data_IF_922650663962
#
_entry.id   IF_922650663962
#
_cell.length_a   1.000
_cell.length_b   1.000
_cell.length_c   1.000
_cell.angle_alpha   90.00
_cell.angle_beta   90.00
_cell.angle_gamma   90.00
#
_symmetry.space_group_name_H-M   'P 1'
#
loop_
_entity.id
_entity.type
_entity.pdbx_description
1 polymer ?
#
# COMPACT_ATOMS: atom_id res chain seq x y z
N UNK A 1 -21.41 12.30 -14.37
CA UNK A 1 -21.41 12.71 -13.35
C UNK A 1 -19.65 13.16 -12.19
N UNK A 2 -19.69 14.77 -12.65
CA UNK A 2 -18.50 15.00 -11.96
C UNK A 2 -18.81 15.81 -10.60
N UNK A 3 -17.53 15.21 -9.78
CA UNK A 3 -18.01 16.04 -8.21
C UNK A 3 -16.65 16.69 -7.87
N UNK A 4 -16.83 17.89 -7.51
CA UNK A 4 -15.55 18.43 -7.10
C UNK A 4 -14.98 18.42 -5.60
N UNK A 5 -14.16 18.68 -5.31
CA UNK A 5 -13.40 18.00 -3.98
C UNK A 5 -12.36 19.51 -3.60
N UNK A 6 -12.64 19.88 -2.41
CA UNK A 6 -11.64 20.63 -2.30
C UNK A 6 -10.25 19.97 -1.88
N UNK A 7 -9.16 20.53 -2.16
CA UNK A 7 -7.68 19.88 -2.19
C UNK A 7 -7.22 19.89 -1.13
N UNK A 8 -7.82 20.58 0.24
CA UNK A 8 -7.04 19.94 1.97
C UNK A 8 -8.25 19.04 2.08
N UNK A 9 -9.24 19.10 1.66
CA UNK A 9 -9.94 17.38 1.85
C UNK A 9 -9.43 15.91 0.75
N UNK A 10 -8.80 16.37 -0.15
CA UNK A 10 -8.50 15.76 -1.00
C UNK A 10 -7.56 14.92 -0.86
N UNK A 11 -6.27 16.18 0.40
CA UNK A 11 -4.88 15.77 0.67
C UNK A 11 -5.01 14.77 1.83
N UNK A 12 -6.19 14.87 2.62
CA UNK A 12 -6.57 14.27 3.43
C UNK A 12 -6.87 12.95 3.53
N UNK A 13 -7.40 12.60 2.60
CA UNK A 13 -8.17 10.98 1.81
C UNK A 13 -7.43 10.55 1.61
N UNK A 14 -6.29 11.34 0.74
CA UNK A 14 -5.22 9.94 -0.11
C UNK A 14 -4.09 10.12 0.93
N UNK A 15 -4.19 10.48 1.96
CA UNK A 15 -3.10 10.54 2.91
C UNK A 15 -3.31 9.49 3.94
N UNK A 16 -5.15 9.70 4.56
CA UNK A 16 -5.53 8.70 5.50
C UNK A 16 -5.24 7.02 4.88
N UNK A 17 -6.34 6.81 3.72
CA UNK A 17 -5.63 5.76 2.66
C UNK A 17 -4.91 5.39 2.52
N UNK A 18 -3.68 6.06 1.99
CA UNK A 18 -2.01 5.43 2.47
C UNK A 18 -1.40 5.22 3.43
N UNK A 19 -1.96 5.56 4.58
CA UNK A 19 -1.72 5.27 5.82
C UNK A 19 -2.09 4.14 5.94
N UNK A 20 -3.13 3.82 6.12
CA UNK A 20 -3.96 2.48 6.23
C UNK A 20 -3.48 0.93 5.21
N UNK A 21 -3.40 1.89 4.32
CA UNK A 21 -2.92 0.28 3.74
C UNK A 21 -1.43 0.45 3.69
N UNK A 22 -0.45 1.52 4.07
CA UNK A 22 1.18 1.47 4.77
C UNK A 22 0.75 0.05 6.27
N UNK A 23 0.01 0.27 7.29
CA UNK A 23 -0.76 -0.01 8.06
C UNK A 23 -1.03 -1.58 8.06
N UNK A 24 -1.85 -2.27 7.24
CA UNK A 24 -2.44 -3.43 6.84
C UNK A 24 -0.91 -4.09 5.97
N UNK A 25 -0.08 -3.77 5.24
CA UNK A 25 1.70 -4.07 4.99
C UNK A 25 1.94 -4.62 6.18
N UNK A 26 2.33 -3.67 6.91
CA UNK A 26 3.16 -3.94 8.08
C UNK A 26 2.58 -5.36 8.77
N UNK A 27 1.37 -4.89 9.40
CA UNK A 27 0.71 -6.19 10.05
C UNK A 27 0.96 -7.59 9.22
N UNK A 28 1.00 -7.78 8.13
CA UNK A 28 1.20 -8.58 7.01
C UNK A 28 2.38 -8.88 7.51
N UNK A 29 4.02 -7.96 7.36
CA UNK A 29 5.13 -8.45 7.32
C UNK A 29 5.69 -8.97 9.15
N UNK A 30 4.80 -8.07 9.84
CA UNK A 30 4.63 -8.72 11.04
C UNK A 30 4.04 -9.67 11.34
N UNK A 31 3.06 -10.06 11.32
CA UNK A 31 2.54 -11.82 11.17
C UNK A 31 3.67 -12.76 10.49
N UNK A 32 4.93 -12.21 10.00
CA UNK A 32 5.65 -13.20 8.74
C UNK A 32 6.98 -13.02 9.50
N UNK A 33 7.30 -12.27 10.22
CA UNK A 33 8.31 -11.81 10.94
C UNK A 33 9.52 -11.21 9.61
N UNK A 34 9.22 -10.19 8.48
CA UNK A 34 9.71 -9.95 8.23
C UNK A 34 9.65 -8.50 7.81
N UNK A 35 10.89 -7.71 7.44
CA UNK A 35 10.75 -6.40 7.26
C UNK A 35 11.23 -5.41 6.37
N UNK A 36 10.68 -6.37 5.27
CA UNK A 36 10.03 -5.68 3.99
C UNK A 36 9.42 -6.65 2.84
N UNK A 37 8.75 -6.04 1.69
CA UNK A 37 7.53 -6.63 1.32
C UNK A 37 8.37 -7.47 0.04
N UNK A 38 9.90 -7.01 -0.34
CA UNK A 38 9.95 -7.42 -1.49
C UNK A 38 10.76 -9.00 -0.65
N UNK A 39 11.42 -9.25 0.30
CA UNK A 39 11.96 -10.23 0.58
C UNK A 39 11.02 -11.44 0.55
N UNK A 40 9.97 -10.92 1.33
CA UNK A 40 8.48 -11.47 1.48
C UNK A 40 7.82 -12.43 0.64
N UNK A 41 7.93 -11.48 -0.44
CA UNK A 41 7.31 -11.98 -1.91
C UNK A 41 8.27 -13.03 -2.35
N UNK A 42 9.69 -12.77 -2.52
CA UNK A 42 10.76 -13.73 -2.63
C UNK A 42 10.51 -15.18 -2.29
N UNK A 43 10.73 -14.96 -0.53
CA UNK A 43 10.61 -16.16 0.57
C UNK A 43 9.06 -16.80 0.04
N UNK A 44 7.96 -16.14 0.01
CA UNK A 44 6.99 -16.99 -0.39
C UNK A 44 7.21 -17.54 -1.58
N UNK A 45 7.76 -17.22 -2.53
CA UNK A 45 7.73 -17.51 -3.98
C UNK A 45 9.11 -18.68 -3.70
N UNK A 46 10.34 -18.81 -2.98
CA UNK A 46 11.12 -19.74 -2.64
C UNK A 46 10.34 -21.16 -2.47
N UNK A 47 9.02 -21.06 -1.25
CA UNK A 47 8.78 -21.85 -0.98
C UNK A 47 9.27 -21.88 0.87
N UNK A 48 10.27 -20.84 1.14
CA UNK A 48 10.61 -20.18 2.55
C UNK A 48 9.22 -20.46 3.85
N UNK A 49 8.43 -19.69 3.28
CA UNK A 49 7.13 -19.19 3.88
C UNK A 49 6.18 -20.18 3.40
N UNK A 50 5.46 -21.28 4.05
CA UNK A 50 4.46 -21.84 3.69
C UNK A 50 3.19 -21.39 3.96
N UNK A 51 2.44 -21.87 3.34
CA UNK A 51 0.75 -21.08 2.99
C UNK A 51 1.15 -19.26 3.51
N UNK A 52 1.80 -18.71 2.94
CA UNK A 52 2.01 -17.43 2.82
C UNK A 52 1.47 -17.09 1.33
N UNK A 53 1.18 -17.66 0.16
CA UNK A 53 0.66 -17.27 -0.75
C UNK A 53 0.04 -15.93 -0.93
N UNK A 54 -1.70 -16.77 -0.26
CA UNK A 54 -2.16 -15.83 -0.03
C UNK A 54 -2.01 -14.27 0.15
N UNK A 55 -0.90 -14.65 1.37
CA UNK A 55 -0.65 -12.97 1.49
C UNK A 55 0.25 -12.30 0.69
N UNK A 56 1.02 -12.71 0.24
CA UNK A 56 1.43 -12.12 -0.61
C UNK A 56 1.13 -12.02 -1.92
N UNK A 57 0.16 -12.60 -2.34
CA UNK A 57 -0.80 -11.77 -3.05
C UNK A 57 -1.38 -10.34 -2.93
N UNK A 58 -1.80 -10.61 -1.26
CA UNK A 58 -2.44 -9.54 -0.69
C UNK A 58 -1.19 -8.28 -0.81
N UNK A 59 -0.16 -8.44 -0.33
CA UNK A 59 1.33 -7.87 -0.57
C UNK A 59 1.45 -6.69 -1.84
N UNK A 60 1.37 -7.74 -2.80
CA UNK A 60 1.42 -7.38 -3.95
C UNK A 60 0.52 -6.34 -4.84
N UNK A 61 -1.06 -6.36 -4.16
CA UNK A 61 -1.80 -5.80 -4.86
C UNK A 61 -1.80 -4.18 -3.68
N UNK A 62 -1.48 -4.46 -2.50
CA UNK A 62 -0.64 -3.17 -1.45
C UNK A 62 -0.03 -2.49 -1.96
N UNK A 63 1.33 -3.06 -2.27
CA UNK A 63 2.08 -1.83 -2.84
C UNK A 63 2.05 -1.42 -4.36
N UNK A 64 1.24 -1.85 -4.99
CA UNK A 64 0.44 -1.53 -6.60
C UNK A 64 -0.50 -0.23 -6.12
N UNK A 65 -1.53 -0.09 -4.91
CA UNK A 65 -2.16 0.47 -4.15
C UNK A 65 -1.25 1.93 -3.55
N UNK A 66 -0.75 1.62 -3.33
CA UNK A 66 0.37 2.39 -2.54
C UNK A 66 1.09 3.52 -3.92
N UNK A 67 2.02 2.70 -4.85
CA UNK A 67 2.37 3.20 -6.49
C UNK A 67 1.19 4.23 -6.96
N UNK A 68 -0.39 3.82 -7.05
CA UNK A 68 -0.96 4.68 -7.69
C UNK A 68 -1.05 5.32 -6.96
N UNK A 69 -1.70 5.68 -5.50
CA UNK A 69 -2.14 7.06 -4.42
C UNK A 69 -0.55 7.65 -4.68
N UNK A 70 0.65 7.21 -4.50
CA UNK A 70 1.43 8.46 -4.54
C UNK A 70 1.74 9.13 -5.88
N UNK A 71 1.31 8.53 -6.69
CA UNK A 71 1.33 8.92 -7.64
C UNK A 71 0.05 9.87 -8.28
N UNK A 72 -0.95 9.67 -7.39
CA UNK A 72 -2.32 10.58 -7.87
C UNK A 72 -1.63 12.05 -6.56
N UNK A 73 -1.22 11.49 -5.19
CA UNK A 73 -0.93 12.64 -4.26
C UNK A 73 0.00 13.74 -5.02
N UNK A 74 0.99 13.11 -6.01
CA UNK A 74 2.09 14.08 -6.76
C UNK A 74 1.16 14.68 -7.90
N UNK A 75 0.39 14.32 -8.41
CA UNK A 75 0.01 14.97 -9.67
C UNK A 75 -0.93 15.91 -9.50
N UNK A 76 -1.57 15.77 -8.29
CA UNK A 76 -2.70 17.18 -7.59
C UNK A 76 -1.88 18.25 -7.31
N UNK A 77 -2.40 19.65 -7.99
CA UNK A 77 -1.30 20.38 -7.82
C UNK A 77 -1.99 21.45 -6.10
N UNK A 78 -1.47 20.60 -5.02
CA UNK A 78 -1.72 21.69 -3.66
C UNK A 78 -1.43 22.76 -3.26
N UNK A 79 -2.25 23.78 -3.63
CA UNK A 79 -2.46 25.21 -3.16
C UNK A 79 -1.99 24.91 -1.81
N UNK A 80 -0.88 26.15 -1.34
CA UNK A 80 -0.27 26.08 0.14
C UNK A 80 -1.46 27.10 1.29
#
# INVERSE_FOLDING_TARGET
MTITLKNEIAKDLIEFKLKSIKNTLNEILEKWNQENAEDFIEKTRSGDLPNAEMDAIIVRQLINDIDELDSLYKSIKWED
#
